data_IF_381007433300
#
_entry.id   IF_381007433300
#
_cell.length_a   1.000
_cell.length_b   1.000
_cell.length_c   1.000
_cell.angle_alpha   90.00
_cell.angle_beta   90.00
_cell.angle_gamma   90.00
#
_symmetry.space_group_name_H-M   'P 1'
#
loop_
_entity.id
_entity.type
_entity.pdbx_description
1 polymer ?
#
# COMPACT_ATOMS: atom_id res chain seq x y z
N UNK A 1 -39.34 14.09 -7.70
CA UNK A 1 -39.52 14.09 -6.02
C UNK A 1 -37.94 12.58 -5.64
N UNK A 2 -37.17 12.34 -6.86
CA UNK A 2 -36.49 11.50 -7.04
C UNK A 2 -34.80 11.79 -6.29
N UNK A 3 -34.37 12.53 -5.78
CA UNK A 3 -32.86 13.41 -5.56
C UNK A 3 -32.67 12.95 -3.62
N UNK A 4 -33.71 12.93 -2.81
CA UNK A 4 -33.50 13.08 -1.51
C UNK A 4 -33.15 11.87 -0.54
N UNK A 5 -33.09 10.58 -1.41
CA UNK A 5 -33.33 9.29 -0.37
C UNK A 5 -32.00 9.09 -0.48
N UNK A 6 -30.62 9.06 -1.92
CA UNK A 6 -29.48 8.46 -2.27
C UNK A 6 -28.80 9.61 -1.03
N UNK A 7 -28.91 10.82 -1.05
CA UNK A 7 -28.12 11.70 -0.12
C UNK A 7 -27.77 11.04 0.93
N UNK A 8 -29.18 10.57 1.69
CA UNK A 8 -29.03 10.23 3.50
C UNK A 8 -28.62 8.95 3.26
N UNK A 9 -28.51 7.75 2.30
CA UNK A 9 -27.72 6.64 2.50
C UNK A 9 -26.14 6.68 2.44
N UNK A 10 -26.05 7.34 1.58
CA UNK A 10 -24.21 8.02 1.86
C UNK A 10 -23.99 8.51 2.85
N UNK A 11 -24.33 9.48 3.69
CA UNK A 11 -23.52 10.49 4.64
C UNK A 11 -24.15 9.43 5.36
N UNK A 12 -24.60 8.70 5.87
CA UNK A 12 -25.18 7.59 7.15
C UNK A 12 -24.33 6.26 7.16
N UNK A 13 -23.39 5.78 5.81
CA UNK A 13 -22.51 4.89 5.73
C UNK A 13 -21.05 5.21 5.96
N UNK A 14 -20.84 7.18 5.93
CA UNK A 14 -19.98 7.55 5.74
C UNK A 14 -19.80 8.37 7.25
N UNK A 15 -20.79 8.43 7.95
CA UNK A 15 -20.68 8.41 9.31
C UNK A 15 -20.35 7.21 10.41
N UNK A 16 -20.49 6.04 9.80
CA UNK A 16 -20.24 5.07 10.67
C UNK A 16 -19.20 4.53 10.11
N UNK A 17 -18.60 4.86 9.39
CA UNK A 17 -17.21 3.70 8.86
C UNK A 17 -15.95 5.08 8.98
N UNK A 18 -15.75 5.57 10.27
CA UNK A 18 -14.68 6.38 10.53
C UNK A 18 -14.03 6.20 12.03
N UNK A 19 -12.85 6.02 12.24
CA UNK A 19 -11.97 5.93 13.28
C UNK A 19 -12.52 6.37 14.95
N UNK A 20 -13.14 7.70 14.73
CA UNK A 20 -14.30 8.51 15.40
C UNK A 20 -15.27 7.55 16.08
N UNK A 21 -15.81 7.13 15.33
CA UNK A 21 -17.07 6.56 15.57
C UNK A 21 -16.95 4.82 16.06
N UNK A 22 -15.64 4.20 15.32
CA UNK A 22 -15.64 3.37 15.86
C UNK A 22 -15.31 2.68 17.50
N UNK A 23 -14.19 3.92 17.81
CA UNK A 23 -13.62 4.11 19.09
C UNK A 23 -14.46 4.82 19.92
N UNK A 24 -15.71 5.14 19.36
CA UNK A 24 -16.56 5.52 20.35
C UNK A 24 -17.65 4.37 20.60
N UNK A 25 -17.86 3.80 19.75
CA UNK A 25 -18.73 2.54 19.87
C UNK A 25 -17.88 1.39 20.83
N UNK A 26 -16.88 1.40 21.14
CA UNK A 26 -16.41 0.15 22.09
C UNK A 26 -16.29 1.29 23.62
N UNK A 27 -16.13 2.45 23.48
CA UNK A 27 -16.27 2.44 24.86
C UNK A 27 -17.71 3.03 25.36
N UNK A 28 -18.73 3.30 24.50
CA UNK A 28 -20.34 3.10 24.74
C UNK A 28 -20.59 1.64 25.22
N UNK A 29 -19.82 0.49 24.65
CA UNK A 29 -20.00 -0.86 24.86
C UNK A 29 -18.92 -1.24 26.42
N UNK A 30 -18.84 -0.35 27.07
CA UNK A 30 -18.14 -0.15 27.86
C UNK A 30 -16.64 -0.92 28.12
N UNK A 31 -16.05 -0.71 26.88
CA UNK A 31 -14.53 -0.93 27.03
C UNK A 31 -13.63 0.08 27.66
N UNK A 32 -12.85 -0.52 28.86
CA UNK A 32 -12.26 0.84 29.28
C UNK A 32 -10.72 1.38 28.44
N UNK A 33 -11.05 2.50 28.63
CA UNK A 33 -10.76 3.80 27.53
C UNK A 33 -8.71 2.95 27.30
N UNK A 34 -8.24 2.76 28.56
CA UNK A 34 -6.76 2.75 29.21
C UNK A 34 -6.63 1.20 28.91
N UNK A 35 -7.24 0.22 28.14
CA UNK A 35 -7.11 -0.72 27.36
C UNK A 35 -7.10 -1.27 26.49
N UNK A 36 -7.51 0.48 25.64
CA UNK A 36 -7.64 0.05 23.71
C UNK A 36 -6.79 0.69 23.37
N UNK A 37 -6.13 0.37 22.48
CA UNK A 37 -5.29 0.90 21.67
C UNK A 37 -5.76 1.33 20.53
N UNK A 38 -5.69 2.22 19.79
CA UNK A 38 -5.85 2.96 18.71
C UNK A 38 -4.82 2.26 17.59
N UNK A 39 -5.58 1.62 17.05
CA UNK A 39 -4.84 0.93 15.43
C UNK A 39 -4.35 2.37 14.55
N UNK A 40 -3.51 2.08 13.88
CA UNK A 40 -3.35 2.79 12.71
C UNK A 40 -2.59 2.47 11.57
N UNK A 41 -2.34 2.69 10.68
CA UNK A 41 -2.04 1.85 9.28
C UNK A 41 -0.96 2.24 8.62
N UNK A 42 0.44 2.05 8.78
CA UNK A 42 1.12 2.24 8.08
C UNK A 42 1.39 2.17 6.18
N UNK A 43 0.20 1.84 5.88
CA UNK A 43 0.00 1.85 4.35
C UNK A 43 -0.91 2.79 3.91
N UNK A 44 -1.57 2.38 2.28
CA UNK A 44 -2.60 3.15 1.62
C UNK A 44 -3.31 2.15 0.64
N UNK A 45 -4.16 2.46 0.68
CA UNK A 45 -5.27 1.88 -0.32
C UNK A 45 -5.44 2.54 -1.21
N UNK A 46 -5.13 2.08 -2.71
CA UNK A 46 -5.67 2.21 -3.89
C UNK A 46 -6.43 2.15 -4.58
N UNK A 47 -6.73 3.13 -5.53
CA UNK A 47 -7.99 3.02 -6.26
C UNK A 47 -7.53 3.22 -8.23
N UNK A 48 -8.37 2.46 -8.86
CA UNK A 48 -8.03 3.24 -10.37
C UNK A 48 -9.37 3.70 -10.09
N UNK A 49 -9.58 5.10 -10.19
CA UNK A 49 -10.55 5.53 -10.86
C UNK A 49 -11.20 5.69 -12.16
N UNK A 50 -12.57 6.19 -12.25
CA UNK A 50 -13.40 5.79 -13.95
C UNK A 50 -13.14 6.94 -14.53
N UNK A 51 -13.20 8.34 -14.18
CA UNK A 51 -12.61 9.35 -14.44
C UNK A 51 -11.43 10.40 -13.61
N UNK A 52 -10.72 10.50 -14.73
CA UNK A 52 -9.02 11.13 -13.24
C UNK A 52 -9.23 12.45 -13.66
N UNK A 53 -10.34 13.11 -14.07
CA UNK A 53 -10.62 14.49 -13.71
C UNK A 53 -11.30 14.99 -12.66
N UNK A 54 -11.66 13.85 -11.38
CA UNK A 54 -12.73 13.78 -10.78
C UNK A 54 -12.06 13.26 -9.69
N UNK A 55 -11.06 13.46 -9.30
CA UNK A 55 -10.03 12.78 -8.13
C UNK A 55 -10.32 12.93 -6.53
N UNK A 56 -11.45 13.56 -6.30
CA UNK A 56 -11.99 13.50 -4.99
C UNK A 56 -12.84 12.57 -4.23
N UNK A 57 -13.05 12.56 -2.57
CA UNK A 57 -13.60 11.51 -2.27
C UNK A 57 -14.57 10.85 -2.69
N UNK A 58 -14.83 9.61 -2.52
CA UNK A 58 -15.69 8.80 -3.05
C UNK A 58 -16.24 9.09 -4.84
N UNK A 59 -15.46 9.40 -5.39
CA UNK A 59 -15.13 9.49 -7.19
C UNK A 59 -14.80 7.71 -7.26
N UNK A 60 -16.07 7.01 -8.29
CA UNK A 60 -16.08 6.07 -8.70
C UNK A 60 -15.27 5.29 -9.10
N UNK A 61 -14.60 4.36 -8.75
CA UNK A 61 -13.78 2.98 -9.06
C UNK A 61 -13.83 1.97 -10.09
N UNK A 62 -13.05 1.76 -10.58
CA UNK A 62 -12.71 0.43 -11.35
C UNK A 62 -12.80 -0.57 -10.37
N UNK A 63 -13.32 -1.77 -10.56
CA UNK A 63 -13.38 -3.19 -9.92
C UNK A 63 -11.66 -3.47 -9.31
N UNK A 64 -10.75 -2.74 -10.33
CA UNK A 64 -9.18 -3.50 -9.93
C UNK A 64 -8.97 -2.06 -9.15
N UNK A 65 -7.66 -2.21 -8.76
CA UNK A 65 -6.95 -1.33 -8.30
C UNK A 65 -5.72 -1.21 -8.82
N UNK A 66 -4.49 -1.04 -8.31
CA UNK A 66 -3.09 -1.33 -8.61
C UNK A 66 -2.23 -1.54 -7.22
N UNK A 67 -1.06 -2.52 -7.70
CA UNK A 67 -0.01 -2.81 -6.54
C UNK A 67 1.06 -2.11 -6.61
N UNK A 68 1.42 -2.36 -5.63
CA UNK A 68 2.66 -1.76 -5.28
C UNK A 68 4.23 -2.85 -6.06
N UNK A 69 5.38 -2.44 -6.16
CA UNK A 69 6.68 -3.27 -6.77
C UNK A 69 6.70 -4.56 -5.08
N UNK A 70 6.54 -3.99 -3.97
CA UNK A 70 7.16 -4.65 -2.87
C UNK A 70 6.29 -5.69 -2.66
N UNK A 71 4.82 -4.84 -1.70
CA UNK A 71 3.54 -5.53 -1.48
C UNK A 71 3.06 -6.36 -2.21
N UNK A 72 3.11 -5.99 -3.22
CA UNK A 72 2.45 -7.01 -4.93
C UNK A 72 1.06 -7.19 -4.19
N UNK A 73 0.20 -6.48 -3.75
CA UNK A 73 -1.70 -7.09 -3.17
C UNK A 73 -2.14 -5.38 -4.00
N UNK A 74 -2.87 -6.16 -4.77
CA UNK A 74 -3.81 -5.06 -5.60
C UNK A 74 -4.84 -3.92 -4.42
N UNK A 75 -4.66 -2.75 -4.69
CA UNK A 75 -5.51 -2.13 -3.74
C UNK A 75 -5.04 -1.73 -2.36
N UNK A 76 -2.92 -1.65 -2.41
CA UNK A 76 -2.39 -1.92 -0.99
C UNK A 76 -1.53 -1.39 -1.98
N UNK A 77 -0.78 -0.24 -1.02
CA UNK A 77 0.46 0.27 -0.62
C UNK A 77 1.40 0.32 0.65
N UNK A 78 2.50 0.12 1.05
CA UNK A 78 3.34 0.10 1.57
C UNK A 78 3.28 2.06 1.38
N UNK A 79 3.59 2.21 3.26
CA UNK A 79 4.35 3.94 3.02
C UNK A 79 5.53 3.95 2.10
N UNK A 80 6.66 2.73 2.89
CA UNK A 80 7.96 2.70 1.66
C UNK A 80 7.28 3.01 0.65
N UNK A 81 6.42 2.63 -0.06
CA UNK A 81 5.99 2.47 -1.38
C UNK A 81 5.36 4.31 -1.94
N UNK A 82 4.80 4.48 -1.08
CA UNK A 82 4.16 5.82 -0.65
C UNK A 82 5.24 6.85 -1.46
N UNK A 83 6.25 6.61 -0.40
CA UNK A 83 7.19 8.00 -0.08
C UNK A 83 8.03 7.84 -1.01
N UNK A 84 8.39 6.47 -1.53
CA UNK A 84 9.41 6.52 -2.93
C UNK A 84 8.72 7.03 -3.77
N UNK A 85 7.43 6.50 -4.31
CA UNK A 85 6.66 7.41 -5.69
C UNK A 85 6.76 8.89 -5.20
N UNK A 86 6.26 9.53 -4.12
CA UNK A 86 6.58 10.97 -4.01
C UNK A 86 7.89 11.57 -4.24
N UNK A 87 8.85 10.62 -3.68
CA UNK A 87 10.39 11.15 -4.52
C UNK A 87 10.71 11.15 -5.45
N UNK A 88 10.75 9.73 -5.73
CA UNK A 88 11.35 9.08 -7.32
C UNK A 88 10.13 10.33 -8.53
N UNK A 89 9.34 10.45 -8.36
CA UNK A 89 8.37 10.94 -9.28
C UNK A 89 7.42 12.04 -8.83
N UNK A 90 8.53 12.60 -8.43
CA UNK A 90 8.19 14.26 -7.68
C UNK A 90 7.56 15.22 -8.87
N UNK A 91 6.82 15.97 -8.43
CA UNK A 91 5.63 16.60 -9.16
C UNK A 91 5.06 15.44 -10.47
N UNK A 92 4.66 14.51 -10.60
CA UNK A 92 4.06 13.55 -11.05
C UNK A 92 2.55 13.62 -10.13
N UNK A 93 2.44 13.56 -9.03
CA UNK A 93 1.37 13.20 -7.62
C UNK A 93 0.80 14.49 -7.69
N UNK A 94 -0.52 14.99 -7.27
CA UNK A 94 -1.21 15.60 -6.87
C UNK A 94 -1.39 14.98 -5.37
N UNK A 95 -1.43 15.57 -4.67
CA UNK A 95 -1.11 15.25 -2.76
C UNK A 95 -1.76 16.05 -1.94
N UNK A 96 -3.16 16.05 -1.22
CA UNK A 96 -3.92 16.86 -1.39
C UNK A 96 -4.23 16.00 0.51
N UNK A 97 -4.33 17.27 1.05
CA UNK A 97 -4.93 16.90 2.49
C UNK A 97 -6.31 17.47 2.45
N UNK A 98 -7.08 16.04 2.83
CA UNK A 98 -8.64 15.99 3.15
C UNK A 98 -8.67 16.51 4.85
N UNK A 99 -8.98 18.00 4.49
CA UNK A 99 -9.67 18.94 5.55
C UNK A 99 -10.26 17.99 7.03
N UNK A 100 -11.62 17.43 6.27
CA UNK A 100 -12.93 17.07 7.23
C UNK A 100 -12.31 15.33 7.34
N UNK A 101 -11.39 14.94 6.89
CA UNK A 101 -10.84 13.13 7.54
C UNK A 101 -9.60 13.59 8.41
N UNK A 102 -9.04 14.96 7.96
CA UNK A 102 -7.36 14.92 8.41
C UNK A 102 -6.46 13.57 8.44
N UNK A 103 -6.60 13.51 6.98
CA UNK A 103 -5.99 12.64 6.16
C UNK A 103 -5.35 13.04 4.71
N UNK A 104 -4.46 12.78 4.05
CA UNK A 104 -3.71 13.17 2.82
C UNK A 104 -4.63 11.68 2.15
N UNK A 105 -4.61 12.14 0.96
CA UNK A 105 -4.46 11.04 -0.46
C UNK A 105 -3.89 11.84 -1.33
N UNK A 106 -3.27 11.09 -2.30
CA UNK A 106 -2.79 11.11 -3.50
C UNK A 106 -3.25 10.55 -4.98
N UNK A 107 -3.02 11.65 -5.81
CA UNK A 107 -2.99 10.79 -7.45
C UNK A 107 -2.65 11.39 -8.28
N UNK A 108 -2.79 10.66 -9.14
CA UNK A 108 -2.10 10.88 -10.55
C UNK A 108 -2.65 9.95 -11.47
N UNK A 109 -3.03 10.73 -12.68
CA UNK A 109 -3.86 10.09 -14.14
C UNK A 109 -5.49 9.35 -13.11
N UNK A 110 -5.32 8.05 -13.38
CA UNK A 110 -6.38 7.41 -12.93
C UNK A 110 -5.98 6.69 -11.36
N UNK A 111 -4.77 7.07 -10.95
CA UNK A 111 -4.12 6.27 -9.80
C UNK A 111 -4.76 6.68 -8.66
N UNK A 112 -5.32 6.48 -7.96
CA UNK A 112 -5.19 6.90 -6.46
C UNK A 112 -4.94 6.33 -5.31
N UNK A 113 -4.48 6.87 -4.26
CA UNK A 113 -4.43 6.52 -3.43
C UNK A 113 -4.58 7.34 -1.94
N UNK A 114 -5.55 6.70 -0.53
CA UNK A 114 -5.77 7.41 0.38
C UNK A 114 -4.89 6.33 1.44
N UNK A 115 -3.94 7.15 2.47
CA UNK A 115 -3.02 7.08 2.95
C UNK A 115 -2.90 7.91 4.30
N UNK A 116 -2.21 7.17 5.21
CA UNK A 116 -1.68 8.20 6.36
C UNK A 116 -0.20 8.98 6.78
N UNK A 117 -0.21 9.89 7.15
CA UNK A 117 1.24 10.51 7.03
C UNK A 117 1.67 11.01 8.19
N UNK A 118 3.24 11.36 8.61
CA UNK A 118 3.27 11.92 10.05
C UNK A 118 2.49 13.00 10.53
N UNK A 119 1.82 13.58 9.63
CA UNK A 119 0.68 14.90 10.27
C UNK A 119 -0.92 13.94 10.63
N UNK A 120 -1.26 13.22 9.76
CA UNK A 120 -2.18 12.37 10.23
C UNK A 120 -2.23 11.38 11.52
N UNK A 121 -0.76 10.92 10.87
CA UNK A 121 -0.41 10.09 12.46
C UNK A 121 -0.35 11.10 14.00
N UNK A 122 0.36 11.60 14.05
CA UNK A 122 0.14 13.05 14.77
C UNK A 122 -1.17 13.39 15.42
N UNK A 123 -2.04 13.76 14.31
CA UNK A 123 -2.88 14.11 14.93
C UNK A 123 -4.04 12.84 15.40
N UNK A 124 -3.99 11.76 15.00
CA UNK A 124 -4.44 10.40 15.54
C UNK A 124 -4.20 9.99 16.75
N UNK A 125 -2.63 10.15 17.14
CA UNK A 125 -1.84 10.02 18.37
C UNK A 125 -2.44 11.05 19.99
N UNK A 126 -2.56 12.36 19.05
CA UNK A 126 -3.69 13.52 19.78
C UNK A 126 -4.89 13.43 20.46
N UNK A 127 -5.56 12.82 19.01
CA UNK A 127 -6.98 12.06 19.45
C UNK A 127 -7.10 10.76 20.63
N UNK A 128 -5.96 9.94 20.43
CA UNK A 128 -5.85 8.65 21.19
C UNK A 128 -5.59 9.67 22.64
N UNK A 129 -4.80 10.20 23.32
CA UNK A 129 -4.60 10.48 24.21
C UNK A 129 -5.63 11.56 25.01
N UNK A 130 -6.44 12.62 23.98
CA UNK A 130 -7.55 13.10 24.65
C UNK A 130 -8.53 12.08 24.95
N UNK A 131 -8.72 11.34 24.12
CA UNK A 131 -10.20 9.90 25.16
C UNK A 131 -8.98 9.19 26.45
N UNK A 132 -7.66 9.32 26.43
CA UNK A 132 -7.64 8.81 27.34
C UNK A 132 -7.28 6.72 27.17
N UNK A 133 -7.09 6.70 25.75
CA UNK A 133 -6.62 5.61 25.56
C UNK A 133 -5.32 5.04 25.91
N UNK A 134 -5.53 3.74 26.11
CA UNK A 134 -4.12 3.22 26.56
C UNK A 134 -3.10 3.75 25.38
N UNK A 135 -3.15 3.43 24.16
CA UNK A 135 -1.89 3.95 23.25
C UNK A 135 -2.54 3.62 22.00
N UNK A 136 -1.57 3.32 21.13
CA UNK A 136 -1.28 3.24 19.61
C UNK A 136 -0.90 1.97 18.99
N UNK A 137 -1.65 1.58 18.27
CA UNK A 137 -1.23 -0.06 17.56
C UNK A 137 -0.64 0.13 16.41
N UNK A 138 0.76 -0.16 15.59
CA UNK A 138 0.69 0.18 14.22
C UNK A 138 0.91 -0.85 13.15
N UNK A 139 -0.02 -0.94 12.43
CA UNK A 139 0.15 -1.92 11.04
C UNK A 139 0.64 -1.37 10.19
N UNK A 140 1.95 -1.96 9.64
CA UNK A 140 2.72 -2.68 10.43
C UNK A 140 3.98 -1.91 10.38
N UNK A 141 5.16 -2.42 11.14
CA UNK A 141 6.56 -1.60 11.06
C UNK A 141 7.24 -1.62 10.15
N UNK A 142 6.91 -2.85 9.21
CA UNK A 142 7.98 -3.52 7.77
C UNK A 142 7.43 -2.28 6.83
N UNK A 143 6.31 -1.78 6.93
CA UNK A 143 5.78 -1.23 5.32
C UNK A 143 5.79 0.25 5.61
N UNK A 144 6.68 0.95 6.83
CA UNK A 144 7.31 2.02 7.44
C UNK A 144 8.24 2.51 6.23
N UNK A 145 9.18 3.40 6.21
CA UNK A 145 10.32 3.59 5.33
C UNK A 145 11.70 3.41 6.81
N UNK A 146 11.75 2.03 7.10
CA UNK A 146 12.53 1.27 7.57
C UNK A 146 14.09 1.46 7.30
N UNK A 147 14.11 2.31 5.59
CA UNK A 147 15.47 1.68 5.24
C UNK A 147 16.09 3.35 5.25
N UNK A 148 15.15 4.39 5.35
CA UNK A 148 15.48 5.77 5.11
C UNK A 148 15.74 6.17 3.74
N UNK A 149 15.04 5.55 3.39
CA UNK A 149 15.46 5.63 1.31
C UNK A 149 14.86 7.08 0.99
N UNK A 150 13.37 7.28 2.23
CA UNK A 150 12.51 8.51 1.41
C UNK A 150 12.97 9.97 2.16
N UNK A 151 13.88 10.08 2.99
CA UNK A 151 14.29 11.38 2.75
C UNK A 151 15.97 11.21 3.14
N UNK A 152 16.01 12.93 2.30
CA UNK A 152 17.48 13.08 2.43
C UNK A 152 19.02 13.10 3.38
N UNK A 153 18.00 12.96 4.93
CA UNK A 153 18.50 12.61 5.63
C UNK A 153 18.92 11.43 6.33
N UNK A 154 18.65 10.46 5.31
CA UNK A 154 18.46 9.28 5.61
C UNK A 154 17.53 8.35 7.09
N UNK A 155 16.34 9.35 7.59
CA UNK A 155 15.77 8.82 8.45
C UNK A 155 15.10 7.68 8.38
N UNK A 156 14.98 7.01 8.82
CA UNK A 156 14.34 5.68 9.17
C UNK A 156 13.39 5.59 10.03
N UNK A 157 12.09 4.80 9.75
CA UNK A 157 10.86 4.94 10.46
C UNK A 157 10.15 6.51 10.67
N UNK A 158 9.97 7.47 9.70
CA UNK A 158 9.84 8.77 10.45
C UNK A 158 8.16 8.73 10.78
N UNK A 159 6.99 7.54 10.08
CA UNK A 159 5.82 7.62 10.62
C UNK A 159 5.85 6.77 12.06
N UNK A 160 6.65 5.82 12.48
CA UNK A 160 6.69 5.37 13.96
C UNK A 160 7.69 6.95 14.57
N UNK A 161 8.55 7.18 14.33
CA UNK A 161 9.14 8.47 15.07
C UNK A 161 7.71 9.73 15.30
N UNK A 162 7.13 9.87 14.06
CA UNK A 162 6.06 11.00 14.30
C UNK A 162 4.96 10.50 15.30
N UNK A 163 4.61 8.94 15.55
CA UNK A 163 3.42 8.56 16.52
C UNK A 163 4.54 8.68 17.93
N UNK A 164 5.87 8.49 18.29
CA UNK A 164 6.83 8.07 19.71
C UNK A 164 6.68 9.58 19.92
N UNK A 165 6.91 10.78 18.87
CA UNK A 165 7.40 12.28 19.66
C UNK A 165 5.84 12.67 19.96
N UNK A 166 4.86 12.60 18.99
CA UNK A 166 3.40 12.99 19.09
C UNK A 166 3.21 12.22 20.51
N UNK A 167 3.37 11.08 21.38
CA UNK A 167 3.02 10.20 22.08
C UNK A 167 3.96 10.99 23.61
N UNK A 168 5.26 11.11 23.53
CA UNK A 168 5.58 11.99 24.57
C UNK A 168 5.37 13.77 24.79
N UNK A 169 5.18 14.63 23.08
CA UNK A 169 5.12 15.48 23.32
C UNK A 169 3.83 15.97 24.38
N UNK A 170 2.39 15.07 24.21
CA UNK A 170 1.23 15.31 24.87
C UNK A 170 1.12 14.29 25.69
N UNK A 171 2.47 13.94 26.14
CA UNK A 171 1.70 13.33 27.56
C UNK A 171 1.30 13.34 28.83
N UNK A 172 1.57 15.11 28.98
CA UNK A 172 1.02 15.77 30.00
C UNK A 172 -0.22 16.03 29.76
N UNK A 173 -0.95 16.30 28.87
CA UNK A 173 -2.33 16.24 28.39
C UNK A 173 -3.35 15.51 28.17
N UNK A 174 -2.60 14.29 28.42
CA UNK A 174 -3.45 12.63 28.32
C UNK A 174 -4.10 12.77 30.12
N UNK A 175 -5.34 12.55 30.12
CA UNK A 175 -6.31 12.27 31.46
C UNK A 175 -5.48 11.03 31.94
N UNK A 176 -5.85 11.32 33.13
CA UNK A 176 -4.53 10.24 34.22
C UNK A 176 -5.64 8.96 34.17
N UNK A 177 -5.12 7.85 34.20
CA UNK A 177 -5.64 6.44 34.24
C UNK A 177 -6.23 6.57 35.97
N UNK A 178 -7.30 6.59 35.64
CA UNK A 178 -8.19 6.64 37.23
C UNK A 178 -9.86 7.70 37.41
N UNK A 179 -9.78 8.56 36.38
CA UNK A 179 -11.46 8.74 35.99
C UNK A 179 -11.71 8.58 34.91
N UNK A 180 -12.79 7.92 35.04
CA UNK A 180 -13.80 7.84 33.59
C UNK A 180 -14.65 9.14 33.86
N UNK A 181 -14.27 10.27 33.29
CA UNK A 181 -15.10 11.34 33.05
C UNK A 181 -16.24 10.72 32.07
N UNK A 182 -17.71 11.33 32.87
CA UNK A 182 -18.99 11.15 32.49
C UNK A 182 -19.08 11.25 30.99
N UNK A 183 -18.77 10.27 30.01
CA UNK A 183 -19.16 10.44 28.62
C UNK A 183 -20.61 11.00 28.65
N UNK A 184 -20.70 12.33 28.23
CA UNK A 184 -22.09 13.17 28.16
C UNK A 184 -23.47 11.98 27.23
N UNK A 185 -23.63 12.05 27.40
CA UNK A 185 -25.12 11.48 26.89
C UNK A 185 -24.89 11.94 25.12
N UNK A 186 -24.60 11.29 24.41
CA UNK A 186 -24.57 11.39 22.82
C UNK A 186 -26.28 11.01 22.41
N UNK A 187 -27.23 12.16 22.47
CA UNK A 187 -28.19 11.84 22.10
C UNK A 187 -28.57 10.51 21.24
N UNK A 188 -29.40 9.62 21.48
CA UNK A 188 -29.64 8.13 20.52
C UNK A 188 -29.91 8.12 19.85
N UNK A 189 -28.83 7.77 18.75
CA UNK A 189 -29.05 8.06 17.48
C UNK A 189 -30.23 7.06 17.11
N UNK A 190 -31.08 7.73 16.60
CA UNK A 190 -32.67 7.44 15.84
C UNK A 190 -32.58 6.22 15.07
N UNK A 191 -33.61 5.20 15.51
CA UNK A 191 -33.47 3.85 15.19
C UNK A 191 -33.00 3.53 13.62
N UNK A 192 -31.86 3.35 13.16
CA UNK A 192 -31.97 3.11 11.47
C UNK A 192 -33.21 2.46 11.16
N UNK A 193 -34.26 3.01 9.83
CA UNK A 193 -34.98 2.26 9.96
C UNK A 193 -34.98 0.78 9.06
N UNK A 194 -35.72 -0.37 9.27
CA UNK A 194 -35.50 -1.45 8.38
C UNK A 194 -35.29 -1.09 7.64
N UNK A 195 -33.97 -1.48 6.66
CA UNK A 195 -34.07 -1.50 5.37
C UNK A 195 -34.94 -2.50 4.63
N UNK A 196 -36.22 -1.94 3.92
CA UNK A 196 -37.20 -2.23 2.95
C UNK A 196 -36.22 -3.32 2.16
N UNK A 197 -36.98 -4.59 2.41
CA UNK A 197 -36.16 -5.52 1.96
C UNK A 197 -36.25 -5.59 0.08
N UNK A 198 -35.22 -5.42 -0.60
CA UNK A 198 -35.06 -5.54 -1.70
C UNK A 198 -36.32 -7.03 -2.73
N UNK A 199 -36.65 -6.35 -3.50
CA UNK A 199 -37.30 -7.63 -4.13
C UNK A 199 -36.60 -8.63 -4.47
N UNK A 200 -36.80 -9.83 -4.59
CA UNK A 200 -36.07 -11.20 -4.69
C UNK A 200 -35.30 -11.07 -6.28
N UNK A 201 -33.97 -11.00 -6.48
CA UNK A 201 -33.41 -11.13 -8.02
C UNK A 201 -34.36 -12.30 -8.50
N UNK A 202 -34.76 -11.88 -9.32
CA UNK A 202 -35.51 -12.97 -9.84
C UNK A 202 -34.17 -14.49 -11.28
N UNK A 203 -34.51 -15.37 -10.71
CA UNK A 203 -33.15 -16.68 -11.12
C UNK A 203 -32.96 -16.02 -12.43
N UNK A 204 -31.75 -16.13 -12.50
CA UNK A 204 -30.75 -15.97 -13.66
C UNK A 204 -31.48 -17.52 -14.55
N UNK A 205 -32.08 -17.13 -15.86
CA UNK A 205 -32.43 -18.56 -16.43
C UNK A 205 -31.18 -19.56 -16.86
N UNK A 206 -31.39 -20.87 -16.27
CA UNK A 206 -30.06 -21.44 -16.78
C UNK A 206 -29.39 -21.34 -18.27
N UNK A 207 -28.23 -20.78 -18.26
CA UNK A 207 -27.07 -20.93 -19.03
C UNK A 207 -27.44 -22.09 -20.05
N UNK A 208 -27.44 -22.06 -21.42
CA UNK A 208 -27.59 -23.70 -21.84
C UNK A 208 -26.22 -24.34 -21.77
N UNK A 209 -26.47 -25.46 -21.72
CA UNK A 209 -24.97 -26.06 -21.66
C UNK A 209 -24.16 -26.03 -22.90
N UNK A 210 -22.77 -25.65 -23.10
CA UNK A 210 -22.20 -25.26 -23.96
C UNK A 210 -21.55 -26.99 -24.11
N UNK A 211 -21.64 -27.33 -25.67
CA UNK A 211 -21.86 -28.15 -26.07
C UNK A 211 -19.84 -28.66 -26.57
N UNK A 212 -19.74 -30.01 -25.92
CA UNK A 212 -18.54 -30.72 -25.70
C UNK A 212 -17.84 -30.29 -27.15
N UNK A 213 -16.63 -29.48 -26.53
CA UNK A 213 -15.45 -29.45 -27.70
C UNK A 213 -15.00 -30.61 -27.81
N UNK A 214 -14.71 -30.91 -28.94
CA UNK A 214 -14.74 -32.42 -29.69
C UNK A 214 -12.98 -32.45 -29.06
N UNK A 215 -12.53 -33.48 -28.75
CA UNK A 215 -11.38 -33.95 -28.51
C UNK A 215 -10.20 -33.48 -29.64
N UNK A 216 -9.29 -32.68 -29.24
CA UNK A 216 -7.80 -32.33 -30.14
C UNK A 216 -7.27 -33.93 -30.51
N UNK A 217 -7.33 -33.87 -31.38
CA UNK A 217 -6.18 -35.15 -31.95
C UNK A 217 -5.02 -35.06 -31.12
N UNK A 218 -4.29 -36.28 -31.04
CA UNK A 218 -3.05 -36.39 -30.13
C UNK A 218 -2.42 -35.62 -31.45
N UNK A 219 -1.45 -34.84 -31.26
CA UNK A 219 -0.39 -34.18 -31.45
C UNK A 219 0.82 -35.42 -31.76
N UNK A 220 1.24 -35.97 -33.34
CA UNK A 220 1.98 -36.82 -33.56
C UNK A 220 3.41 -36.60 -32.73
N UNK A 221 3.99 -37.78 -32.36
CA UNK A 221 5.66 -37.18 -31.61
C UNK A 221 6.28 -37.09 -32.74
N UNK A 222 7.04 -35.53 -31.67
CA UNK A 222 8.09 -35.31 -32.86
C UNK A 222 9.30 -36.44 -32.69
N UNK A 223 9.85 -36.31 -34.22
CA UNK A 223 10.90 -37.79 -34.31
C UNK A 223 12.35 -37.14 -33.84
N UNK A 224 12.87 -38.18 -33.51
CA UNK A 224 14.27 -38.23 -32.61
C UNK A 224 15.06 -36.79 -34.00
N UNK A 225 15.31 -35.93 -32.92
CA UNK A 225 16.39 -35.40 -33.87
C UNK A 225 18.01 -36.29 -33.74
N UNK A 226 18.78 -36.41 -34.77
CA UNK A 226 19.64 -37.29 -35.63
C UNK A 226 21.09 -36.79 -34.56
N UNK A 227 21.83 -37.73 -34.23
CA UNK A 227 22.96 -37.26 -33.34
C UNK A 227 23.90 -36.32 -34.13
N UNK A 228 24.51 -35.23 -33.74
CA UNK A 228 25.59 -34.71 -33.76
C UNK A 228 26.73 -35.38 -34.13
N UNK A 229 27.31 -35.30 -35.24
CA UNK A 229 28.33 -36.25 -35.63
C UNK A 229 29.75 -35.21 -35.06
N UNK A 230 30.68 -36.35 -34.48
CA UNK A 230 31.51 -35.61 -33.86
C UNK A 230 32.51 -34.57 -34.71
N UNK A 231 32.86 -33.71 -34.04
CA UNK A 231 33.99 -32.37 -34.09
C UNK A 231 35.31 -33.20 -34.50
N UNK A 232 35.40 -33.28 -35.97
CA UNK A 232 36.92 -33.83 -35.93
C UNK A 232 38.19 -33.40 -35.69
N UNK A 233 38.73 -34.23 -34.45
CA UNK A 233 40.13 -33.34 -33.84
C UNK A 233 41.02 -32.57 -34.56
N UNK A 234 41.27 -31.37 -33.85
CA UNK A 234 42.50 -29.99 -34.47
C UNK A 234 43.66 -31.28 -34.58
N UNK A 235 44.09 -30.45 -36.04
CA UNK A 235 45.50 -31.37 -36.19
C UNK A 235 46.62 -30.23 -35.32
N UNK A 236 47.72 -30.75 -34.69
CA UNK A 236 48.57 -30.55 -34.29
C UNK A 236 49.54 -29.12 -34.53
N UNK A 237 49.60 -28.41 -34.04
CA UNK A 237 50.04 -27.04 -34.35
C UNK A 237 51.54 -27.54 -35.03
N UNK A 238 51.85 -26.77 -35.88
CA UNK A 238 53.50 -27.27 -36.77
C UNK A 238 54.95 -26.86 -35.47
N UNK A 239 55.77 -26.91 -34.92
CA UNK A 239 56.36 -26.56 -34.38
C UNK A 239 57.53 -25.31 -34.83
N UNK A 240 57.36 -24.33 -33.53
CA UNK A 240 57.78 -23.23 -34.13
C UNK A 240 59.14 -23.59 -34.59
N UNK A 241 60.08 -22.85 -35.38
CA UNK A 241 61.36 -22.49 -35.66
C UNK A 241 62.53 -21.87 -34.45
N UNK A 242 63.52 -22.44 -34.34
CA UNK A 242 64.74 -22.10 -33.42
C UNK A 242 64.60 -20.93 -33.76
N UNK A 243 64.74 -19.88 -32.64
CA UNK A 243 65.50 -17.93 -33.09
C UNK A 243 66.93 -18.71 -33.02
N UNK A 244 67.38 -17.51 -34.04
CA UNK A 244 68.92 -17.73 -34.69
C UNK A 244 70.02 -17.21 -33.59
N UNK A 245 70.95 -17.39 -32.95
CA UNK A 245 71.98 -16.83 -32.20
C UNK A 245 72.28 -15.61 -32.18
N UNK A 246 72.20 -15.09 -31.01
CA UNK A 246 72.48 -13.77 -30.74
C UNK A 246 74.06 -13.61 -31.24
N UNK A 247 74.64 -12.59 -32.48
CA UNK A 247 75.75 -12.48 -32.47
C UNK A 247 76.73 -11.26 -31.30
N UNK A 248 78.13 -12.23 -31.08
CA UNK A 248 78.73 -11.21 -30.24
C UNK A 248 78.87 -9.71 -30.64
N UNK A 249 78.63 -8.84 -29.93
CA UNK A 249 79.21 -7.11 -29.88
C UNK A 249 80.71 -7.33 -29.61
N UNK A 250 81.43 -6.59 -31.11
CA UNK A 250 82.98 -6.21 -31.31
C UNK A 250 83.21 -5.61 -29.70
N UNK A 251 84.36 -5.86 -29.02
CA UNK A 251 84.86 -5.10 -28.08
C UNK A 251 85.06 -3.03 -28.62
N UNK A 252 84.92 -2.24 -27.70
CA UNK A 252 84.94 -0.68 -28.14
C UNK A 252 86.98 -0.85 -28.47
N UNK A 253 87.65 0.10 -29.27
CA UNK A 253 88.92 0.47 -28.80
C UNK A 253 89.40 1.24 -27.41
N UNK A 254 90.11 1.36 -27.28
CA UNK A 254 90.75 2.22 -26.08
C UNK A 254 91.43 2.71 -26.32
N UNK A 255 91.43 4.14 -26.41
CA UNK A 255 92.28 5.71 -26.47
C UNK A 255 92.02 6.55 -25.35
#
# INVERSE_FOLDING_TARGET
MHGHIALNRIAVVHRAVRTDATVRLYLEKGAPANKLLLGVGLYGRTFLLNDPNTPGISAPSQPSAFAGPYTREDGFLGYNEICEKQRTEAGAWNIIWQKAHQVPYMFRDNMWVGYDDDISLTLKVAYAQRLGLGGIMIWSIDTDDFTGACSSKNIRFPMLRAVNQALTTNADKRPKPGQPKPVLPVAPISPVQPIQPTQPVQPIQPVQPVQPVQPVQPVQPVQPVQPVQPVQPIQPVAPVRPVPPITPVPPKPVE
#
